data_IF_793557960530
#
_entry.id   IF_793557960530
#
_cell.length_a   1.000
_cell.length_b   1.000
_cell.length_c   1.000
_cell.angle_alpha   90.00
_cell.angle_beta   90.00
_cell.angle_gamma   90.00
#
_symmetry.space_group_name_H-M   'P 1'
#
loop_
_entity.id
_entity.type
_entity.pdbx_description
1 polymer ?
#
# COMPACT_ATOMS: atom_id res chain seq x y z
N UNK A 1 -3.27 -29.23 25.21
CA UNK A 1 -4.56 -29.26 26.61
C UNK A 1 -3.14 -28.20 26.94
N UNK A 2 -3.82 -26.77 26.84
CA UNK A 2 -4.94 -26.37 27.49
C UNK A 2 -5.21 -24.74 26.67
N UNK A 3 -6.24 -24.14 26.10
CA UNK A 3 -6.89 -22.53 26.12
C UNK A 3 -5.93 -21.88 25.87
N UNK A 4 -6.37 -21.48 24.44
CA UNK A 4 -6.82 -19.88 23.99
C UNK A 4 -7.50 -19.94 23.21
N UNK A 5 -9.00 -20.08 23.19
CA UNK A 5 -9.67 -18.96 23.48
C UNK A 5 -8.94 -17.78 22.77
N UNK A 6 -9.64 -17.00 21.44
CA UNK A 6 -9.73 -16.38 20.94
C UNK A 6 -10.86 -16.67 19.71
N UNK A 7 -12.17 -17.27 19.76
CA UNK A 7 -13.11 -16.98 18.52
C UNK A 7 -13.73 -15.65 18.50
N UNK A 8 -12.64 -14.20 18.65
CA UNK A 8 -13.50 -13.72 18.53
C UNK A 8 -13.62 -12.78 17.15
N UNK A 9 -15.03 -13.28 16.89
CA UNK A 9 -15.51 -13.08 15.74
C UNK A 9 -15.72 -11.26 15.95
N UNK A 10 -14.40 -10.84 15.54
CA UNK A 10 -14.74 -9.17 15.16
C UNK A 10 -14.92 -9.00 13.65
N UNK A 11 -16.10 -9.09 13.72
CA UNK A 11 -16.56 -8.92 12.18
C UNK A 11 -17.04 -7.23 11.68
N UNK A 12 -15.81 -6.34 12.03
CA UNK A 12 -15.95 -4.96 11.29
C UNK A 12 -15.77 -5.13 9.95
N UNK A 13 -16.71 -4.84 9.00
CA UNK A 13 -16.56 -4.74 7.63
C UNK A 13 -15.54 -4.69 7.45
N UNK A 14 -15.00 -3.75 7.70
CA UNK A 14 -13.74 -3.37 7.44
C UNK A 14 -12.28 -4.18 7.71
N UNK A 15 -12.52 -5.42 8.53
CA UNK A 15 -11.34 -6.01 8.55
C UNK A 15 -11.41 -6.83 8.01
N UNK A 16 -12.80 -7.65 7.10
CA UNK A 16 -13.20 -8.60 5.83
C UNK A 16 -12.36 -7.68 4.72
N UNK A 17 -12.41 -6.24 4.34
CA UNK A 17 -12.19 -5.77 3.22
C UNK A 17 -10.29 -6.10 3.51
N UNK A 18 -9.87 -5.70 4.24
CA UNK A 18 -8.38 -6.29 4.90
C UNK A 18 -7.71 -7.44 4.37
N UNK A 19 -9.17 -8.82 4.87
CA UNK A 19 -8.28 -9.90 4.56
C UNK A 19 -8.86 -10.19 2.93
N UNK A 20 -9.53 -9.50 2.16
CA UNK A 20 -9.82 -9.51 1.00
C UNK A 20 -8.69 -8.95 0.46
N UNK A 21 -8.23 -7.70 0.79
CA UNK A 21 -7.10 -7.38 0.18
C UNK A 21 -5.68 -7.65 -0.11
N UNK A 22 -5.66 -8.62 1.43
CA UNK A 22 -4.08 -9.09 1.29
C UNK A 22 -4.11 -10.40 0.61
N UNK A 23 -5.51 -10.89 0.19
CA UNK A 23 -6.03 -12.52 -0.73
C UNK A 23 -5.58 -12.05 -1.87
N UNK A 24 -5.69 -10.64 -2.41
CA UNK A 24 -5.61 -10.56 -3.51
C UNK A 24 -3.92 -10.85 -4.59
N UNK A 25 -4.12 -12.03 -4.86
CA UNK A 25 -3.14 -12.10 -5.36
C UNK A 25 -2.87 -11.52 -7.06
N UNK A 26 -1.45 -11.31 -7.52
CA UNK A 26 -1.06 -10.52 -8.76
C UNK A 26 -0.75 -11.44 -10.03
N UNK A 27 -1.51 -12.34 -10.89
CA UNK A 27 -1.21 -12.79 -12.01
C UNK A 27 -1.32 -11.98 -13.67
N UNK A 28 -1.52 -11.31 -13.45
CA UNK A 28 -1.89 -10.05 -14.97
C UNK A 28 -1.13 -8.81 -14.78
N UNK A 29 -0.48 -8.16 -15.83
CA UNK A 29 0.86 -7.42 -15.81
C UNK A 29 -0.01 -6.28 -16.14
N UNK A 30 -1.15 -6.22 -17.05
CA UNK A 30 -1.65 -4.91 -16.75
C UNK A 30 -2.52 -4.19 -15.53
N UNK A 31 -3.16 -5.38 -14.74
CA UNK A 31 -3.25 -5.18 -13.71
C UNK A 31 -2.48 -4.62 -12.33
N UNK A 32 -1.37 -5.52 -12.32
CA UNK A 32 0.09 -5.11 -12.17
C UNK A 32 0.76 -3.74 -12.04
N UNK A 33 0.55 -3.52 -13.55
CA UNK A 33 1.26 -2.10 -14.03
C UNK A 33 0.32 -0.63 -13.61
N UNK A 34 -1.20 -1.09 -13.34
CA UNK A 34 -2.70 -0.23 -13.02
C UNK A 34 -2.22 -0.15 -11.61
N UNK A 35 -2.02 -0.62 -10.91
CA UNK A 35 -1.84 -0.61 -9.27
C UNK A 35 -0.44 -0.14 -8.90
N UNK A 36 0.34 -0.28 -9.58
CA UNK A 36 1.71 0.75 -9.62
C UNK A 36 1.50 2.15 -10.18
N UNK A 37 1.25 2.02 -10.74
CA UNK A 37 0.52 3.69 -11.14
C UNK A 37 -0.55 4.49 -9.93
N UNK A 38 -1.73 3.54 -9.68
CA UNK A 38 -2.68 4.16 -8.96
C UNK A 38 -2.37 4.38 -7.75
N UNK A 39 -1.26 3.69 -6.86
CA UNK A 39 -1.08 3.39 -5.63
C UNK A 39 0.33 4.39 -5.56
N UNK A 40 0.90 5.28 -4.59
CA UNK A 40 1.81 6.26 -4.90
C UNK A 40 3.33 5.37 -3.87
N UNK A 41 4.48 5.45 -4.77
CA UNK A 41 5.76 4.80 -3.53
C UNK A 41 5.94 5.81 -2.50
N UNK A 42 5.41 7.23 -2.41
CA UNK A 42 5.93 8.01 -1.02
C UNK A 42 4.42 8.28 -0.65
N UNK A 43 4.46 9.22 0.58
CA UNK A 43 3.23 9.14 1.14
C UNK A 43 2.86 10.67 0.32
N UNK A 44 1.56 10.50 0.12
CA UNK A 44 0.65 11.49 -0.57
C UNK A 44 0.57 12.85 0.51
N UNK A 45 0.03 12.50 1.70
CA UNK A 45 0.16 13.27 2.91
C UNK A 45 1.76 14.08 3.27
N UNK A 46 2.59 13.57 3.06
CA UNK A 46 4.04 14.10 3.91
C UNK A 46 4.54 14.92 2.71
N UNK A 47 4.86 16.18 3.27
CA UNK A 47 4.62 17.71 2.01
C UNK A 47 5.46 18.43 2.94
N UNK A 48 6.22 19.18 2.53
CA UNK A 48 6.80 20.29 3.02
C UNK A 48 5.95 21.62 2.47
N UNK A 49 5.73 22.76 2.91
CA UNK A 49 4.72 23.71 2.59
C UNK A 49 5.86 25.31 2.70
N UNK A 50 5.81 25.37 1.56
CA UNK A 50 7.62 26.70 1.52
C UNK A 50 7.03 28.07 0.87
N UNK A 51 7.49 28.86 1.50
CA UNK A 51 6.98 30.13 1.34
C UNK A 51 8.67 31.06 0.86
N UNK A 52 8.82 31.77 -0.38
CA UNK A 52 10.34 32.69 -0.72
C UNK A 52 11.36 31.29 -0.56
N UNK A 53 11.18 30.24 -0.80
CA UNK A 53 12.18 29.15 -0.64
C UNK A 53 12.43 28.12 0.47
N UNK A 54 11.48 29.29 1.86
CA UNK A 54 12.32 28.17 2.94
C UNK A 54 11.01 27.67 3.29
N UNK A 55 11.23 26.88 4.20
CA UNK A 55 10.18 25.43 4.47
C UNK A 55 9.31 26.38 5.68
N UNK A 56 7.94 26.70 5.77
CA UNK A 56 7.09 27.07 6.68
C UNK A 56 6.32 26.07 8.11
N UNK A 57 5.90 25.43 6.71
CA UNK A 57 5.61 23.86 7.54
C UNK A 57 5.85 22.39 6.97
N UNK A 58 6.45 21.54 7.58
CA UNK A 58 6.89 19.87 7.19
C UNK A 58 5.14 19.33 7.58
N UNK A 59 4.76 18.78 7.11
CA UNK A 59 3.47 17.83 6.96
C UNK A 59 4.32 16.34 7.29
N UNK A 60 4.44 15.71 8.45
CA UNK A 60 4.74 14.52 8.06
C UNK A 60 3.70 13.54 7.42
N UNK A 61 4.31 11.95 7.53
CA UNK A 61 3.61 11.01 7.11
C UNK A 61 2.58 10.43 7.72
N UNK A 62 1.52 11.22 7.35
CA UNK A 62 0.46 10.72 8.23
C UNK A 62 -0.87 9.41 7.54
N UNK A 63 0.10 8.79 6.52
CA UNK A 63 -0.30 7.66 5.42
C UNK A 63 -0.49 6.52 6.54
N UNK A 64 -0.56 6.23 7.42
CA UNK A 64 -1.08 5.35 8.57
C UNK A 64 -2.57 5.48 8.54
N UNK A 65 -3.05 6.84 8.92
CA UNK A 65 -3.99 6.87 9.59
C UNK A 65 -5.31 6.09 8.35
N UNK A 66 -4.96 5.74 7.26
CA UNK A 66 -5.87 5.09 6.46
C UNK A 66 -5.73 4.01 7.21
N UNK A 67 -7.01 3.25 7.84
CA UNK A 67 -6.76 1.14 7.79
C UNK A 67 -6.89 0.37 7.12
N UNK A 68 -6.49 0.86 5.63
CA UNK A 68 -5.70 -0.04 4.67
C UNK A 68 -4.49 0.43 3.97
N UNK A 69 -3.89 1.20 5.12
CA UNK A 69 -2.63 1.47 4.35
C UNK A 69 -1.53 0.40 3.82
N UNK A 70 -1.14 -0.48 5.51
CA UNK A 70 -0.45 -1.82 5.24
C UNK A 70 -0.88 -2.80 3.80
N UNK A 71 -1.82 -2.83 3.74
CA UNK A 71 -2.79 -3.91 2.55
C UNK A 71 -2.57 -2.83 1.27
N UNK A 72 -2.41 -1.60 1.27
CA UNK A 72 -1.90 -1.45 -0.33
C UNK A 72 -0.61 -1.12 -0.52
N UNK A 73 0.10 -0.52 0.82
CA UNK A 73 1.73 -1.11 0.21
C UNK A 73 2.08 -2.21 -0.04
N UNK A 74 1.16 -3.03 0.41
CA UNK A 74 1.72 -5.06 0.05
C UNK A 74 1.25 -5.04 -1.24
N UNK A 75 -0.01 -5.13 -1.29
CA UNK A 75 -0.74 -4.94 -2.88
C UNK A 75 0.88 -4.47 -4.16
N UNK A 76 0.91 -2.98 -4.03
CA UNK A 76 1.85 -2.03 -4.36
C UNK A 76 3.30 -3.36 -4.82
N UNK A 77 3.79 -3.45 -3.67
CA UNK A 77 5.06 -4.31 -3.49
C UNK A 77 4.55 -5.47 -4.51
N UNK A 78 3.74 -6.53 -3.94
CA UNK A 78 3.45 -7.76 -4.62
C UNK A 78 3.37 -7.26 -5.97
N UNK A 79 2.62 -6.28 -6.83
CA UNK A 79 2.60 -5.47 -7.87
C UNK A 79 3.83 -5.51 -8.96
N UNK A 80 5.01 -5.08 -8.08
CA UNK A 80 6.17 -4.38 -8.84
C UNK A 80 7.14 -5.80 -8.70
N UNK A 81 6.77 -6.91 -7.45
CA UNK A 81 7.33 -8.02 -7.47
C UNK A 81 6.94 -8.65 -8.95
N UNK A 82 5.76 -8.76 -9.42
CA UNK A 82 5.22 -9.30 -10.12
C UNK A 82 6.04 -9.20 -11.88
N UNK A 83 5.98 -7.69 -11.71
CA UNK A 83 6.60 -7.41 -12.97
C UNK A 83 7.87 -6.88 -12.92
N UNK A 84 8.51 -7.51 -12.27
CA UNK A 84 9.79 -7.56 -12.33
C UNK A 84 10.62 -8.62 -12.40
N UNK A 85 9.97 -9.84 -11.19
CA UNK A 85 10.56 -10.89 -11.22
C UNK A 85 9.79 -12.25 -12.31
N UNK A 86 8.45 -12.00 -12.32
CA UNK A 86 7.98 -12.97 -13.61
C UNK A 86 7.86 -12.35 -15.40
N UNK A 87 7.74 -10.97 -14.81
CA UNK A 87 7.68 -10.62 -16.48
C UNK A 87 8.69 -9.71 -17.08
N UNK A 88 9.72 -9.54 -15.99
CA UNK A 88 11.13 -9.21 -16.61
C UNK A 88 10.63 -7.33 -16.86
N UNK A 89 10.19 -7.20 -16.57
CA UNK A 89 9.77 -5.55 -17.33
C UNK A 89 10.21 -4.47 -16.10
N UNK A 90 11.33 -3.57 -16.53
CA UNK A 90 11.67 -2.47 -16.10
C UNK A 90 10.87 -1.57 -15.14
N UNK A 91 10.69 -2.07 -13.75
CA UNK A 91 9.92 -1.08 -13.28
C UNK A 91 10.37 0.33 -12.34
N UNK A 92 11.37 0.69 -12.74
CA UNK A 92 12.27 1.62 -12.20
C UNK A 92 11.15 2.92 -12.68
N UNK A 93 10.28 3.27 -13.57
CA UNK A 93 9.26 4.14 -13.95
C UNK A 93 8.10 4.08 -12.74
N UNK A 94 8.47 2.82 -11.69
CA UNK A 94 6.71 2.99 -10.99
C UNK A 94 8.38 3.37 -9.18
N UNK A 95 8.87 3.44 -9.19
CA UNK A 95 9.58 3.71 -7.61
C UNK A 95 10.01 5.14 -7.60
N UNK A 96 9.26 6.18 -8.16
CA UNK A 96 9.43 7.36 -8.23
C UNK A 96 8.48 7.73 -6.76
#
# INVERSE_FOLDING_TARGET
>A
MSSLNQIGFGNSPLSLVQHWLEAVEIHNPKLARFLCKLIPAQCPFERDIKLLERTVVHIPPLCKLNPFYEQLVSLRFRSLSYLADECGEDVTPYCQ
#
